data_IF_708448790117
#
_entry.id   IF_708448790117
#
_cell.length_a   1.000
_cell.length_b   1.000
_cell.length_c   1.000
_cell.angle_alpha   90.00
_cell.angle_beta   90.00
_cell.angle_gamma   90.00
#
_symmetry.space_group_name_H-M   'P 1'
#
loop_
_entity.id
_entity.type
_entity.pdbx_description
1 polymer ?
#
# COMPACT_ATOMS: atom_id res chain seq x y z
N UNK A 1 -14.44 -43.42 55.71
CA UNK A 1 -14.06 -43.84 54.84
C UNK A 1 -13.03 -42.12 53.87
N UNK A 2 -11.80 -42.15 54.56
CA UNK A 2 -11.21 -40.52 53.85
C UNK A 2 -9.86 -40.82 53.72
N UNK A 3 -9.11 -41.09 52.57
CA UNK A 3 -7.53 -41.44 52.54
C UNK A 3 -7.23 -39.95 51.57
N UNK A 4 -6.14 -39.70 52.22
CA UNK A 4 -5.18 -38.49 51.30
C UNK A 4 -4.10 -38.44 52.33
N UNK A 5 -3.01 -38.95 52.12
CA UNK A 5 -2.07 -39.21 50.62
C UNK A 5 -1.02 -38.11 51.06
N UNK A 6 0.22 -38.11 51.06
CA UNK A 6 1.41 -37.46 51.10
C UNK A 6 2.12 -36.58 50.55
N UNK A 7 2.63 -35.79 50.95
CA UNK A 7 3.51 -34.85 50.30
C UNK A 7 4.84 -35.21 49.66
N UNK A 8 4.97 -34.50 48.74
CA UNK A 8 5.86 -34.26 47.64
C UNK A 8 6.43 -33.14 47.55
N UNK A 9 7.71 -32.70 47.81
CA UNK A 9 7.99 -31.17 47.27
C UNK A 9 8.99 -31.37 45.90
N UNK A 10 8.84 -30.53 44.93
CA UNK A 10 9.42 -30.34 43.55
C UNK A 10 10.53 -29.47 43.53
N UNK A 11 11.47 -29.85 44.31
CA UNK A 11 12.34 -28.43 43.16
C UNK A 11 13.05 -28.78 42.36
N UNK A 12 12.60 -27.18 41.64
CA UNK A 12 13.28 -27.27 40.22
C UNK A 12 14.23 -25.88 40.07
N UNK A 13 15.22 -26.48 39.67
CA UNK A 13 16.65 -25.56 39.80
C UNK A 13 16.56 -25.27 37.90
N UNK A 14 16.10 -23.69 38.08
CA UNK A 14 16.12 -23.02 36.86
C UNK A 14 17.46 -21.72 36.59
N UNK A 15 18.54 -22.93 35.83
CA UNK A 15 19.59 -21.69 35.27
C UNK A 15 19.28 -20.54 34.87
N UNK A 16 19.69 -19.73 34.90
CA UNK A 16 20.09 -18.84 34.02
C UNK A 16 20.81 -17.99 33.25
N UNK A 17 20.93 -18.67 32.37
CA UNK A 17 21.82 -18.45 30.74
C UNK A 17 22.00 -17.17 30.78
N UNK A 18 23.11 -16.57 30.52
CA UNK A 18 23.24 -15.03 30.25
C UNK A 18 23.51 -14.71 28.76
N UNK A 19 22.26 -14.50 28.09
CA UNK A 19 22.71 -14.43 26.96
C UNK A 19 23.49 -13.32 26.60
N UNK A 20 24.79 -12.69 25.99
CA UNK A 20 25.56 -12.37 25.34
C UNK A 20 24.68 -11.34 23.83
N UNK A 21 23.98 -10.19 23.82
CA UNK A 21 23.40 -9.86 22.28
C UNK A 21 25.10 -8.78 21.80
N UNK A 22 25.29 -9.60 20.93
CA UNK A 22 26.53 -8.93 19.80
C UNK A 22 25.33 -8.04 19.19
N UNK A 23 25.83 -6.78 19.07
CA UNK A 23 25.09 -5.69 18.59
C UNK A 23 25.64 -5.31 16.85
N UNK A 24 24.80 -6.08 15.81
CA UNK A 24 25.68 -6.09 14.50
C UNK A 24 24.97 -4.81 13.85
N UNK A 25 25.97 -3.99 13.94
CA UNK A 25 26.01 -2.64 13.33
C UNK A 25 25.78 -2.88 11.51
N UNK A 26 24.83 -2.71 11.21
CA UNK A 26 24.07 -2.69 10.09
C UNK A 26 24.33 -1.72 9.07
N UNK A 27 25.20 -1.22 7.95
CA UNK A 27 25.50 -0.39 7.53
C UNK A 27 23.79 0.71 6.91
N UNK A 28 23.16 1.02 7.71
CA UNK A 28 22.40 2.35 7.26
C UNK A 28 22.84 2.72 6.07
N UNK A 29 22.83 2.76 4.98
CA UNK A 29 22.74 3.12 3.68
C UNK A 29 21.87 4.37 3.74
N UNK A 30 22.28 5.67 3.60
CA UNK A 30 21.82 7.09 3.59
C UNK A 30 20.94 6.64 2.47
N UNK A 31 20.17 6.32 2.15
CA UNK A 31 19.37 6.58 1.13
C UNK A 31 18.58 7.80 1.20
N UNK A 32 19.48 9.06 0.60
CA UNK A 32 18.55 10.26 0.50
C UNK A 32 18.08 10.16 -0.91
N UNK A 33 16.82 9.64 -1.03
CA UNK A 33 15.85 9.87 -1.76
C UNK A 33 15.25 10.98 -1.34
N UNK A 34 15.51 11.96 -1.92
CA UNK A 34 14.89 13.28 -1.84
C UNK A 34 13.54 12.93 -2.78
N UNK A 35 12.58 12.19 -1.59
CA UNK A 35 11.17 11.99 -2.59
C UNK A 35 10.47 13.52 -2.08
N UNK A 36 10.49 13.71 -4.05
CA UNK A 36 9.56 15.13 -4.55
C UNK A 36 8.38 14.96 -4.42
N UNK A 37 7.35 14.61 -2.72
CA UNK A 37 6.58 14.40 -2.93
C UNK A 37 5.16 14.93 -2.59
N UNK A 38 4.94 16.03 -3.98
CA UNK A 38 4.34 17.18 -3.95
C UNK A 38 3.23 16.43 -5.26
N UNK A 39 2.80 15.17 -5.05
CA UNK A 39 2.25 14.90 -5.75
C UNK A 39 0.68 13.63 -5.48
N UNK A 40 -0.22 13.82 -5.28
CA UNK A 40 -0.82 12.96 -4.36
C UNK A 40 -2.34 12.96 -4.87
N UNK A 41 -3.03 11.44 -4.68
CA UNK A 41 -4.34 11.17 -5.57
C UNK A 41 -5.28 10.84 -4.44
N UNK A 42 -6.78 11.21 -4.20
CA UNK A 42 -7.52 10.62 -3.60
C UNK A 42 -8.46 9.98 -4.25
N UNK A 43 -9.49 8.59 -4.07
CA UNK A 43 -10.42 7.99 -5.00
C UNK A 43 -11.48 8.93 -4.37
N UNK A 44 -12.67 8.82 -5.24
CA UNK A 44 -13.56 9.24 -4.78
C UNK A 44 -14.65 8.36 -5.64
N UNK A 45 -16.03 8.92 -5.01
CA UNK A 45 -17.39 7.65 -5.43
C UNK A 45 -18.12 8.46 -6.37
N UNK A 46 -17.96 9.68 -6.35
CA UNK A 46 -18.56 9.91 -7.89
C UNK A 46 -17.52 10.79 -9.12
N UNK A 47 -17.66 11.00 -10.24
CA UNK A 47 -17.22 11.55 -11.48
C UNK A 47 -16.31 13.05 -11.24
N UNK A 48 -17.07 13.74 -10.15
CA UNK A 48 -16.76 15.20 -10.22
C UNK A 48 -15.70 15.52 -8.79
N UNK A 49 -14.85 14.56 -8.09
CA UNK A 49 -14.22 14.53 -6.76
C UNK A 49 -14.79 15.29 -5.65
N UNK A 50 -16.15 15.27 -5.83
CA UNK A 50 -16.77 15.65 -4.75
C UNK A 50 -17.49 15.28 -3.75
N UNK A 51 -17.23 13.68 -3.41
CA UNK A 51 -17.96 13.47 -2.61
C UNK A 51 -17.45 11.62 -2.01
N UNK A 52 -16.82 11.51 -1.03
CA UNK A 52 -16.77 10.35 -0.34
C UNK A 52 -14.71 9.99 -0.96
N UNK A 53 -14.16 10.91 -1.14
CA UNK A 53 -13.14 10.94 -1.23
C UNK A 53 -12.48 10.03 -0.08
N UNK A 54 -11.00 8.91 -0.52
CA UNK A 54 -10.87 8.58 0.32
C UNK A 54 -9.55 9.08 0.93
N UNK A 55 -8.32 8.43 1.90
CA UNK A 55 -7.19 9.09 2.03
C UNK A 55 -6.46 9.31 0.61
N UNK A 56 -5.19 10.50 1.09
CA UNK A 56 -4.30 11.05 0.10
C UNK A 56 -3.18 9.80 0.12
N UNK A 57 -3.21 9.39 -1.37
CA UNK A 57 -2.17 8.20 -1.66
C UNK A 57 -1.07 9.13 -2.44
N UNK A 58 0.36 8.62 -2.06
CA UNK A 58 1.51 9.59 -2.87
C UNK A 58 1.25 8.78 -4.28
N UNK A 59 1.26 9.40 -5.21
CA UNK A 59 1.20 8.84 -6.52
C UNK A 59 3.32 8.20 -6.66
N UNK A 60 3.82 8.65 -6.48
CA UNK A 60 5.10 7.43 -6.98
C UNK A 60 5.43 6.68 -6.21
N UNK A 61 4.51 6.40 -4.92
CA UNK A 61 4.83 5.43 -3.82
C UNK A 61 3.48 4.94 -3.28
N UNK A 62 2.58 4.26 -4.01
CA UNK A 62 1.14 3.88 -3.74
C UNK A 62 1.07 2.69 -2.99
N UNK A 63 2.12 1.99 -3.55
CA UNK A 63 1.97 0.20 -3.70
C UNK A 63 0.50 -0.37 -4.56
N UNK A 64 0.03 -1.33 -4.07
CA UNK A 64 -1.27 -1.46 -4.48
C UNK A 64 -2.51 -0.89 -3.47
N UNK A 65 -3.82 -0.35 -4.58
CA UNK A 65 -4.64 0.63 -3.72
C UNK A 65 -5.77 -0.61 -3.89
N UNK A 66 -6.51 -0.80 -3.13
CA UNK A 66 -8.13 -1.53 -3.43
C UNK A 66 -9.24 -0.69 -2.75
N UNK A 67 -9.61 -0.38 -4.36
CA UNK A 67 -10.13 1.10 -4.59
C UNK A 67 -11.25 0.74 -5.03
N UNK A 68 -12.05 -0.21 -4.97
CA UNK A 68 -13.27 -0.83 -5.61
C UNK A 68 -14.37 0.10 -6.00
N UNK A 69 -14.85 0.04 -7.07
CA UNK A 69 -16.00 0.75 -6.68
C UNK A 69 -16.06 2.73 -6.91
N UNK A 70 -14.59 2.94 -6.94
CA UNK A 70 -14.39 4.30 -7.12
C UNK A 70 -14.56 4.82 -8.48
N UNK A 71 -14.91 6.00 -8.80
CA UNK A 71 -15.20 6.71 -10.26
C UNK A 71 -14.16 8.05 -10.37
N UNK A 72 -13.76 8.54 -9.49
CA UNK A 72 -12.79 9.46 -10.07
C UNK A 72 -11.67 9.54 -8.92
N UNK A 73 -10.53 9.86 -9.62
CA UNK A 73 -9.16 10.19 -9.15
C UNK A 73 -8.78 12.29 -8.47
N UNK A 74 -8.80 12.37 -7.49
CA UNK A 74 -8.55 13.90 -7.25
C UNK A 74 -7.00 13.80 -6.87
N UNK A 75 -6.00 14.38 -7.78
CA UNK A 75 -5.08 14.95 -8.03
C UNK A 75 -4.88 15.82 -6.88
N UNK A 76 -3.60 16.31 -6.14
CA UNK A 76 -3.12 17.26 -5.60
C UNK A 76 -1.47 17.62 -5.90
N UNK A 77 -1.32 19.04 -5.67
CA UNK A 77 -0.07 19.56 -6.34
C UNK A 77 0.56 18.93 -7.49
N UNK A 78 1.90 18.49 -8.14
CA UNK A 78 2.26 18.69 -9.39
C UNK A 78 3.13 17.87 -9.64
N UNK A 79 2.76 17.03 -10.64
CA UNK A 79 3.50 15.89 -11.66
C UNK A 79 5.10 16.39 -11.72
N UNK A 80 5.57 15.25 -10.77
CA UNK A 80 6.83 15.31 -11.00
C UNK A 80 7.63 14.44 -12.09
N UNK A 81 6.60 13.69 -13.31
CA UNK A 81 6.79 12.85 -14.21
C UNK A 81 5.75 12.50 -15.03
N UNK A 82 6.52 11.54 -15.39
CA UNK A 82 5.04 10.96 -16.37
C UNK A 82 4.49 9.63 -15.38
N UNK A 83 3.34 9.63 -15.31
CA UNK A 83 2.42 8.47 -14.43
C UNK A 83 1.73 7.14 -15.58
N UNK A 84 1.11 6.48 -15.15
CA UNK A 84 0.38 5.69 -15.50
C UNK A 84 -0.48 4.90 -14.40
N UNK A 85 -1.93 4.27 -14.58
CA UNK A 85 -2.37 4.11 -13.66
C UNK A 85 -2.59 2.82 -13.81
N UNK A 86 -2.17 1.42 -13.58
CA UNK A 86 -2.85 0.51 -13.95
C UNK A 86 -3.77 -0.56 -12.98
N UNK A 87 -4.65 -0.87 -13.71
CA UNK A 87 -6.20 -1.85 -13.04
C UNK A 87 -5.46 -2.91 -13.03
N UNK A 88 -6.03 -3.75 -11.92
CA UNK A 88 -6.29 -4.45 -11.81
C UNK A 88 -7.39 -5.57 -11.17
N UNK A 89 -7.81 -6.82 -11.50
CA UNK A 89 -9.16 -7.21 -11.56
C UNK A 89 -9.43 -7.57 -10.07
N UNK A 90 -8.42 -8.42 -9.16
CA UNK A 90 -8.35 -8.01 -8.13
C UNK A 90 -8.14 -7.38 -6.85
N UNK A 91 -8.19 -7.63 -5.73
CA UNK A 91 -7.44 -6.11 -4.66
C UNK A 91 -6.03 -6.57 -4.54
N UNK A 92 -5.36 -7.43 -4.62
CA UNK A 92 -3.91 -7.61 -4.29
C UNK A 92 -3.26 -7.00 -5.94
N UNK A 93 -3.85 -6.60 -6.67
CA UNK A 93 -3.12 -6.04 -7.88
C UNK A 93 -1.98 -7.45 -8.50
N UNK A 94 -2.27 -8.17 -8.50
CA UNK A 94 -1.45 -9.54 -8.86
C UNK A 94 -1.06 -9.31 -10.86
N UNK A 95 -1.61 -8.74 -11.40
CA UNK A 95 -1.46 -8.35 -13.21
C UNK A 95 -2.33 -7.03 -13.31
N UNK A 96 -1.88 -6.82 -14.71
CA UNK A 96 -2.16 -6.03 -15.19
C UNK A 96 -3.44 -5.95 -16.09
N UNK A 97 -4.92 -5.73 -16.00
CA UNK A 97 -6.09 -6.10 -17.46
C UNK A 97 -6.09 -4.62 -18.19
N UNK A 98 -5.79 -3.59 -17.74
CA UNK A 98 -5.94 -2.18 -18.21
C UNK A 98 -5.34 -0.90 -18.13
N UNK A 99 -4.37 -0.28 -18.43
CA UNK A 99 -3.47 0.65 -17.97
C UNK A 99 -3.82 1.80 -18.82
N UNK A 100 -3.67 3.45 -18.19
CA UNK A 100 -3.55 4.85 -18.87
C UNK A 100 -3.04 5.41 -18.38
N UNK A 101 -2.06 6.22 -19.12
CA UNK A 101 -1.41 7.38 -18.69
C UNK A 101 -2.23 8.36 -17.60
N UNK A 102 -1.51 8.56 -16.44
CA UNK A 102 -2.18 9.46 -15.93
C UNK A 102 -2.14 11.20 -16.78
N UNK A 103 -3.41 12.13 -16.84
CA UNK A 103 -3.34 13.31 -17.25
C UNK A 103 -3.05 14.22 -17.02
N UNK A 104 -2.35 14.81 -17.52
CA UNK A 104 -1.32 16.04 -17.08
C UNK A 104 -2.63 17.70 -16.98
N UNK A 105 -2.15 18.47 -16.17
CA UNK A 105 -3.14 19.82 -16.23
C UNK A 105 -4.40 19.21 -15.85
N UNK A 106 -5.00 17.86 -15.21
CA UNK A 106 -6.52 18.00 -14.66
C UNK A 106 -6.25 17.37 -13.32
N UNK A 107 -7.24 18.05 -12.22
CA UNK A 107 -7.14 17.83 -10.87
C UNK A 107 -8.06 16.73 -10.25
N UNK A 108 -8.93 16.79 -11.48
CA UNK A 108 -10.42 15.70 -11.44
C UNK A 108 -10.23 14.70 -12.49
N UNK A 109 -9.74 13.22 -12.02
CA UNK A 109 -9.91 12.85 -13.43
C UNK A 109 -11.03 11.22 -13.07
N UNK A 110 -11.37 11.34 -14.04
CA UNK A 110 -13.36 10.51 -13.96
C UNK A 110 -12.30 8.62 -15.05
N UNK A 111 -12.43 7.96 -13.92
CA UNK A 111 -11.87 6.81 -14.06
C UNK A 111 -13.46 5.91 -13.55
N UNK A 112 -14.84 6.14 -13.86
CA UNK A 112 -15.65 5.35 -13.75
C UNK A 112 -16.03 4.47 -14.53
N UNK A 113 -15.36 4.10 -15.94
CA UNK A 113 -15.06 2.96 -16.98
C UNK A 113 -14.67 1.72 -16.19
N UNK A 114 -13.80 2.03 -14.79
CA UNK A 114 -13.12 1.11 -14.19
C UNK A 114 -13.92 0.60 -13.13
N UNK A 115 -14.98 0.98 -12.86
CA UNK A 115 -15.72 1.16 -11.40
C UNK A 115 -16.10 -0.54 -10.95
N UNK A 116 -15.79 -1.50 -12.12
CA UNK A 116 -16.12 -2.95 -11.63
C UNK A 116 -14.60 -3.93 -11.63
N UNK A 117 -13.29 -2.64 -11.62
CA UNK A 117 -12.20 -3.40 -11.20
C UNK A 117 -11.83 -2.91 -9.48
N UNK A 118 -10.89 -3.74 -9.08
CA UNK A 118 -10.78 -4.08 -7.34
C UNK A 118 -9.82 -3.17 -7.56
N UNK A 119 -8.59 -3.03 -7.80
CA UNK A 119 -7.66 -2.27 -7.07
C UNK A 119 -6.80 -1.43 -8.56
N UNK A 120 -5.90 -1.08 -7.69
CA UNK A 120 -5.16 0.26 -9.21
C UNK A 120 -3.67 0.50 -8.48
N UNK A 121 -3.00 0.98 -9.37
CA UNK A 121 -1.49 0.99 -8.99
C UNK A 121 -1.18 2.06 -9.47
N UNK A 122 -0.69 2.85 -9.23
CA UNK A 122 0.74 4.22 -9.99
C UNK A 122 1.82 3.35 -10.09
N UNK A 123 2.22 3.58 -11.38
CA UNK A 123 3.46 3.53 -11.42
C UNK A 123 4.59 4.16 -12.55
N UNK A 124 5.86 4.93 -12.09
CA UNK A 124 6.19 5.88 -13.31
C UNK A 124 6.58 5.56 -15.03
N UNK A 125 6.26 6.43 -15.52
CA UNK A 125 6.57 5.96 -16.98
C UNK A 125 4.67 5.66 -17.80
N UNK A 126 5.37 4.37 -18.60
CA UNK A 126 4.21 4.27 -19.17
C UNK A 126 3.46 2.95 -19.73
N UNK A 127 2.53 2.24 -19.97
CA UNK A 127 1.43 1.05 -19.58
C UNK A 127 2.35 0.22 -20.21
N UNK A 128 2.49 -0.73 -19.67
CA UNK A 128 2.70 -2.38 -20.41
C UNK A 128 2.28 -3.13 -21.05
N UNK A 129 2.04 -4.01 -21.68
CA UNK A 129 0.82 -4.80 -21.74
C UNK A 129 0.36 -5.71 -21.07
N UNK A 130 -1.05 -6.24 -21.45
CA UNK A 130 -1.82 -7.10 -20.39
C UNK A 130 -0.50 -7.96 -20.09
N UNK A 131 -0.92 -8.35 -18.68
CA UNK A 131 -0.54 -9.45 -18.40
C UNK A 131 -1.31 -10.36 -17.80
N UNK A 132 -2.60 -10.53 -17.42
CA UNK A 132 -3.90 -11.40 -17.22
C UNK A 132 -4.44 -11.73 -18.47
#
# INVERSE_FOLDING_TARGET
MFTTKSLTLLLAAAATTTHLVAAVALPFNNVTEVIQADYWAQFCDDTDCTQGCGESVQVSNPGCLGESGRRSILFHGGADGDYALVVSPSGDCPCQTTCASVPTGVQCWDISQYQTDQSFRFIGGSCGADNC
#
